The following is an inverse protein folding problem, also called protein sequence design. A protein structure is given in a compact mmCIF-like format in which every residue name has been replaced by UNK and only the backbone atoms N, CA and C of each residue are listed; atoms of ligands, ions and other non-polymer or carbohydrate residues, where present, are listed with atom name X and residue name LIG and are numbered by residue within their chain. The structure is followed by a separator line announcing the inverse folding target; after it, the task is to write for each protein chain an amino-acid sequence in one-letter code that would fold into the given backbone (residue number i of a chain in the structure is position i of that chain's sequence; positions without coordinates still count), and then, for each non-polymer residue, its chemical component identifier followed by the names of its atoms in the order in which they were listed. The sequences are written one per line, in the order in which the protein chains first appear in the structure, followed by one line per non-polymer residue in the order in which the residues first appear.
data_IF_400009806324
#
_entry.id   IF_400009806324
#
_cell.length_a   1.000
_cell.length_b   1.000
_cell.length_c   1.000
_cell.angle_alpha   90.00
_cell.angle_beta   90.00
_cell.angle_gamma   90.00
#
_symmetry.space_group_name_H-M   'P 1'
#
loop_
_entity.id
_entity.type
_entity.pdbx_description
1 polymer ?
#
# COMPACT_ATOMS: atom_id res chain seq x y z
N UNK A 1 5.21 -9.08 -4.18
CA UNK A 1 4.93 -9.73 -3.22
C UNK A 1 3.09 -9.50 -2.54
N UNK A 2 3.18 -8.64 -2.35
CA UNK A 2 1.91 -8.44 -2.38
C UNK A 2 0.48 -9.90 -2.77
N UNK A 3 0.70 -9.75 -4.05
CA UNK A 3 -0.19 -10.98 -5.27
C UNK A 3 0.19 -12.07 -4.53
N UNK A 4 1.47 -12.72 -4.21
CA UNK A 4 1.75 -13.97 -3.53
C UNK A 4 1.22 -13.82 -2.16
N UNK A 5 1.33 -13.05 -1.33
CA UNK A 5 0.69 -13.00 -0.11
C UNK A 5 -1.18 -13.42 -0.01
N UNK A 6 -1.49 -12.56 -1.14
CA UNK A 6 -3.25 -12.70 -1.17
C UNK A 6 -3.16 -14.65 -1.85
N UNK A 7 -2.22 -14.55 -2.69
CA UNK A 7 -2.57 -16.00 -3.06
C UNK A 7 -2.31 -17.64 -2.10
N UNK A 8 -1.32 -16.95 -1.00
CA UNK A 8 -0.91 -18.22 0.05
C UNK A 8 -2.20 -17.92 1.49
N UNK A 9 -3.15 -17.43 1.41
CA UNK A 9 -4.07 -17.04 2.20
C UNK A 9 -5.61 -17.71 1.22
N UNK A 10 -6.30 -18.09 2.29
CA UNK A 10 -7.87 -18.18 1.75
C UNK A 10 -8.48 -17.05 1.33
N UNK A 11 -9.27 -16.49 0.11
CA UNK A 11 -9.45 -15.87 -0.59
C UNK A 11 -11.33 -15.62 -0.90
N UNK A 12 -11.64 -16.65 -0.07
CA UNK A 12 -13.32 -16.64 0.38
C UNK A 12 -13.68 -15.88 1.38
N UNK A 13 -14.76 -15.24 0.91
CA UNK A 13 -15.36 -14.23 1.52
C UNK A 13 -16.41 -14.27 3.09
N UNK A 14 -16.95 -16.06 2.91
CA UNK A 14 -17.49 -16.36 4.21
C UNK A 14 -17.38 -17.90 4.02
N UNK A 15 -17.10 -18.63 5.09
CA UNK A 15 -16.90 -20.11 4.48
C UNK A 15 -18.00 -20.89 4.10
N UNK A 16 -19.33 -20.62 4.44
CA UNK A 16 -20.02 -20.79 3.25
C UNK A 16 -20.20 -20.74 1.62
N UNK A 17 -19.65 -19.51 1.22
CA UNK A 17 -19.18 -19.61 -0.22
C UNK A 17 -18.17 -19.77 -1.04
N UNK A 18 -18.99 -20.49 -1.91
CA UNK A 18 -17.85 -21.11 -2.81
C UNK A 18 -16.97 -20.04 -3.94
N UNK A 19 -16.82 -18.82 -3.60
CA UNK A 19 -16.65 -17.58 -4.55
C UNK A 19 -15.07 -17.22 -3.97
N UNK A 20 -14.10 -17.43 -4.55
CA UNK A 20 -12.94 -16.98 -4.32
C UNK A 20 -12.49 -15.60 -5.04
N UNK A 21 -12.13 -15.05 -4.25
CA UNK A 21 -11.73 -13.26 -4.88
C UNK A 21 -10.44 -13.65 -5.57
N UNK A 22 -10.33 -13.17 -6.92
CA UNK A 22 -9.10 -13.26 -7.30
C UNK A 22 -7.97 -12.38 -6.76
N UNK A 23 -6.92 -13.43 -6.74
CA UNK A 23 -5.52 -12.74 -5.67
C UNK A 23 -5.54 -10.83 -6.18
N UNK A 24 -5.22 -11.16 -7.72
CA UNK A 24 -4.84 -9.57 -8.22
C UNK A 24 -5.97 -8.48 -8.05
N UNK A 25 -6.99 -9.25 -7.76
CA UNK A 25 -8.10 -7.90 -7.39
C UNK A 25 -8.42 -7.35 -5.88
N UNK A 26 -7.32 -7.93 -4.90
CA UNK A 26 -7.34 -6.89 -4.45
C UNK A 26 -6.74 -5.75 -4.14
N UNK A 27 -5.90 -5.63 -5.07
CA UNK A 27 -5.56 -4.08 -5.86
C UNK A 27 -7.09 -3.03 -5.51
N UNK A 28 -7.86 -3.31 -5.82
CA UNK A 28 -9.07 -2.59 -5.76
C UNK A 28 -9.36 -1.98 -4.63
N UNK A 29 -9.18 -2.89 -3.36
CA UNK A 29 -8.96 -2.11 -1.70
C UNK A 29 -8.68 -0.57 -1.91
N UNK A 30 -7.40 -0.49 -2.69
CA UNK A 30 -6.95 0.79 -2.57
C UNK A 30 -7.24 1.61 -3.46
N UNK A 31 -7.94 1.73 -5.02
CA UNK A 31 -8.88 2.11 -5.44
C UNK A 31 -9.85 2.56 -4.78
N UNK A 32 -10.47 2.23 -4.39
CA UNK A 32 -11.67 2.48 -3.29
C UNK A 32 -11.46 3.28 -2.50
N UNK A 33 -10.86 2.74 -1.53
CA UNK A 33 -10.29 3.86 -0.45
C UNK A 33 -9.64 5.20 -0.80
N UNK A 34 -8.86 5.15 -1.92
CA UNK A 34 -8.40 6.49 -2.85
C UNK A 34 -10.01 7.33 -3.14
N UNK A 35 -10.33 6.96 -3.95
CA UNK A 35 -11.40 7.43 -4.28
C UNK A 35 -12.72 7.75 -3.28
N UNK A 36 -12.80 7.13 -2.23
CA UNK A 36 -13.44 6.94 -1.06
C UNK A 36 -13.42 8.02 -0.20
N UNK A 37 -11.74 8.15 -0.57
CA UNK A 37 -11.02 9.44 0.60
C UNK A 37 -10.99 11.08 -0.08
N UNK A 38 -11.06 10.94 -1.74
CA UNK A 38 -11.22 12.32 -2.30
C UNK A 38 -12.46 12.75 -2.19
N UNK A 39 -13.53 12.07 -2.68
CA UNK A 39 -14.95 12.41 -2.06
C UNK A 39 -15.05 12.69 -0.82
N UNK A 40 -14.71 12.16 0.13
CA UNK A 40 -15.15 12.56 1.65
C UNK A 40 -13.99 14.01 1.77
N UNK A 41 -13.06 14.00 1.47
CA UNK A 41 -12.15 15.77 1.59
C UNK A 41 -12.80 16.37 0.73
N UNK A 42 -13.32 16.07 -0.49
CA UNK A 42 -13.72 17.27 -1.63
C UNK A 42 -15.23 17.85 -0.88
N UNK A 43 -15.80 16.95 -0.47
CA UNK A 43 -17.50 17.22 -0.17
C UNK A 43 -18.01 17.43 1.28
N UNK A 44 -16.87 16.50 2.43
CA UNK A 44 -16.90 17.30 3.49
C UNK A 44 -15.91 17.72 4.08
N UNK A 45 -15.04 17.45 3.75
CA UNK A 45 -13.74 17.82 4.50
C UNK A 45 -13.41 19.71 4.29
N UNK A 46 -13.82 19.85 3.08
CA UNK A 46 -13.35 21.09 2.85
C UNK A 46 -14.40 22.06 3.33
N UNK A 47 -15.78 21.98 2.86
CA UNK A 47 -16.35 22.96 2.96
C UNK A 47 -16.87 23.04 4.45
N UNK A 48 -16.61 21.72 5.14
CA UNK A 48 -16.85 21.93 6.75
C UNK A 48 -15.72 22.95 7.59
N UNK A 49 -14.34 22.27 6.84
CA UNK A 49 -13.45 23.37 7.43
C UNK A 49 -13.83 24.95 7.16
N UNK A 50 -14.20 25.21 5.95
CA UNK A 50 -14.50 26.39 5.04
C UNK A 50 -15.55 27.31 5.90
N UNK A 51 -16.69 26.28 6.30
CA UNK A 51 -18.22 27.30 7.25
C UNK A 51 -17.37 27.15 8.56
N UNK A 52 -16.77 26.39 9.38
CA UNK A 52 -16.01 26.83 10.81
C UNK A 52 -15.19 27.77 10.64
N UNK A 53 -13.75 27.79 9.63
CA UNK A 53 -13.15 29.36 9.67
C UNK A 53 -13.80 30.49 8.56
N UNK A 54 -14.90 30.26 8.26
CA UNK A 54 -15.53 31.45 7.13
C UNK A 54 -14.76 31.87 6.36
N UNK A 55 -14.03 31.29 5.53
CA UNK A 55 -12.87 31.41 4.71
C UNK A 55 -13.07 30.34 3.45
N UNK A 56 -12.60 30.26 2.46
CA UNK A 56 -12.25 29.27 2.00
C UNK A 56 -10.97 28.47 2.31
N UNK A 57 -10.89 27.57 2.83
CA UNK A 57 -9.72 26.74 3.48
C UNK A 57 -9.44 26.08 2.86
N UNK A 58 -7.77 25.33 2.47
CA UNK A 58 -7.07 24.52 1.41
C UNK A 58 -6.32 23.74 2.71
N UNK A 59 -6.13 22.78 3.07
CA UNK A 59 -5.02 22.14 4.12
C UNK A 59 -3.99 22.60 3.18
N UNK A 60 -2.54 23.00 3.78
CA UNK A 60 -1.32 22.94 2.91
C UNK A 60 -0.77 21.61 2.52
N UNK A 61 -0.11 21.78 1.49
CA UNK A 61 0.25 20.56 0.37
C UNK A 61 1.07 19.99 1.36
N UNK A 62 2.40 20.93 2.03
CA UNK A 62 3.53 20.23 3.14
C UNK A 62 3.00 19.29 4.09
N UNK A 63 1.24 19.54 4.54
CA UNK A 63 0.92 19.04 5.88
C UNK A 63 0.53 17.81 5.39
N UNK A 64 -0.41 18.10 4.12
CA UNK A 64 -1.17 16.72 3.53
C UNK A 64 0.31 15.62 3.32
N UNK A 65 1.11 15.99 2.48
CA UNK A 65 2.07 15.36 1.87
C UNK A 65 2.76 14.65 3.26
N UNK A 66 3.10 15.05 4.22
CA UNK A 66 3.71 14.19 5.78
C UNK A 66 2.47 13.52 6.72
N UNK A 67 1.02 13.91 6.44
CA UNK A 67 0.33 13.31 6.77
C UNK A 67 0.26 11.90 6.25
N UNK A 68 0.34 12.47 4.51
CA UNK A 68 0.30 10.67 3.76
C UNK A 68 1.64 9.39 4.20
N UNK A 69 3.00 10.14 4.14
CA UNK A 69 4.05 9.69 4.78
C UNK A 69 4.25 8.79 6.23
N UNK A 70 3.12 9.73 6.72
CA UNK A 70 2.92 9.10 8.20
C UNK A 70 1.90 7.81 7.82
N UNK A 71 1.02 7.76 7.09
CA UNK A 71 0.01 6.48 7.33
C UNK A 71 0.74 5.81 6.06
N UNK A 72 1.31 6.07 5.20
CA UNK A 72 2.21 5.10 4.81
C UNK A 72 3.09 4.17 5.71
N UNK A 73 3.48 4.72 6.74
CA UNK A 73 4.63 3.89 8.09
C UNK A 73 3.29 2.86 8.33
N UNK A 74 2.93 3.50 8.66
CA UNK A 74 1.53 2.88 9.55
C UNK A 74 0.87 1.84 8.56
N UNK A 75 0.66 1.57 7.31
CA UNK A 75 0.36 0.38 6.44
C UNK A 75 1.21 -0.31 6.11
N UNK A 76 2.80 0.20 6.33
CA UNK A 76 3.76 -1.06 6.43
C UNK A 76 3.94 -1.71 8.00
N UNK A 77 3.43 -1.08 9.02
CA UNK A 77 3.79 -1.84 10.18
C UNK A 77 2.64 -2.71 10.36
N UNK A 78 1.52 -2.21 9.62
CA UNK A 78 -0.19 -3.48 9.72
C UNK A 78 0.68 -4.15 8.88
N UNK A 79 0.90 -3.86 7.53
CA UNK A 79 1.50 -5.31 6.89
C UNK A 79 2.58 -6.49 7.38
N UNK A 80 3.51 -5.70 8.39
CA UNK A 80 4.69 -6.40 8.74
C UNK A 80 3.74 -7.54 9.75
N UNK A 81 2.76 -6.77 10.62
CA UNK A 81 1.90 -7.57 11.40
C UNK A 81 1.09 -8.45 11.35
N UNK A 82 0.56 -8.33 9.62
CA UNK A 82 -0.33 -9.46 9.45
C UNK A 82 0.78 -10.37 8.94
N UNK A 83 1.92 -9.83 8.20
CA UNK A 83 2.76 -10.70 7.44
C UNK A 83 3.49 -11.95 9.06
N UNK A 84 3.74 -11.40 10.01
CA UNK A 84 4.11 -12.11 11.14
C UNK A 84 3.07 -12.95 11.28
N UNK A 85 1.84 -12.87 11.80
CA UNK A 85 0.48 -13.67 12.04
C UNK A 85 0.81 -14.35 10.91
N UNK A 86 0.39 -14.46 9.40
CA UNK A 86 0.13 -15.18 8.70
C UNK A 86 1.34 -16.23 8.81
N UNK A 87 2.63 -16.25 8.71
CA UNK A 87 3.91 -17.13 8.96
C UNK A 87 4.01 -17.79 10.45
N UNK A 88 3.13 -17.34 11.29
CA UNK A 88 3.12 -18.02 12.73
C UNK A 88 2.41 -18.88 12.55
N UNK A 89 1.22 -19.11 11.47
CA UNK A 89 0.16 -19.83 11.63
C UNK A 89 0.29 -20.56 10.62
N UNK A 90 1.55 -20.73 9.29
CA UNK A 90 1.78 -21.38 8.80
C UNK A 90 2.52 -22.48 9.70
N UNK A 91 3.76 -21.94 9.97
CA UNK A 91 4.81 -22.70 10.88
C UNK A 91 3.85 -23.74 11.78
N UNK A 92 2.53 -23.32 12.18
CA UNK A 92 1.86 -24.04 13.56
C UNK A 92 1.30 -25.34 12.95
N UNK A 93 0.56 -25.11 11.30
CA UNK A 93 0.02 -25.83 10.83
C UNK A 93 1.22 -26.65 9.61
N UNK A 94 2.46 -26.72 10.02
CA UNK A 94 3.76 -27.69 9.41
C UNK A 94 3.58 -27.49 8.23
N UNK A 95 3.26 -26.50 7.35
CA UNK A 95 2.79 -25.98 6.16
C UNK A 95 4.18 -25.05 5.87
N UNK A 96 5.94 -25.33 6.56
CA UNK A 96 6.44 -24.17 6.47
C UNK A 96 7.68 -24.48 4.87
N UNK A 97 7.40 -26.01 4.50
CA UNK A 97 8.01 -26.31 3.57
C UNK A 97 7.42 -26.73 2.12
N UNK A 98 5.77 -26.09 2.85
CA UNK A 98 4.89 -26.78 1.00
C UNK A 98 4.34 -25.25 0.65
N UNK A 99 5.21 -24.96 0.01
CA UNK A 99 4.64 -23.90 -1.36
C UNK A 99 3.74 -23.45 -1.87
N UNK A 100 2.29 -25.00 -1.92
CA UNK A 100 1.86 -25.03 -2.87
C UNK A 100 0.47 -24.52 -2.14
N UNK A 101 0.49 -24.93 -0.87
CA UNK A 101 -0.89 -24.89 -0.02
C UNK A 101 -1.25 -23.69 0.61
N UNK A 102 -2.53 -23.24 0.62
CA UNK A 102 -2.80 -22.19 1.18
C UNK A 102 -3.45 -22.57 2.57
N UNK A 103 -2.74 -21.11 3.64
CA UNK A 103 -2.45 -20.99 5.08
C UNK A 103 -4.02 -20.78 5.43
N UNK A 104 -4.52 -21.52 6.58
CA UNK A 104 -6.15 -21.52 6.85
C UNK A 104 -6.07 -20.55 7.50
N UNK A 105 -5.99 -19.13 7.15
CA UNK A 105 -5.95 -17.19 7.56
C UNK A 105 -6.80 -16.92 6.19
N UNK A 106 -7.77 -15.87 6.68
CA UNK A 106 -8.45 -14.81 5.49
C UNK A 106 -7.80 -14.29 5.08
N UNK A 107 -7.67 -13.81 3.93
CA UNK A 107 -6.81 -12.60 3.14
C UNK A 107 -7.88 -11.21 3.06
N UNK A 108 -8.80 -11.33 3.50
CA UNK A 108 -9.41 -9.96 4.16
C UNK A 108 -8.49 -9.18 5.45
N UNK A 109 -7.54 -9.95 5.93
CA UNK A 109 -6.59 -9.66 6.58
C UNK A 109 -5.73 -8.12 5.60
N UNK A 110 -5.64 -8.70 5.00
CA UNK A 110 -4.83 -7.96 3.94
C UNK A 110 -5.48 -6.29 3.82
N UNK A 111 -6.80 -6.63 3.59
CA UNK A 111 -7.83 -5.47 3.11
C UNK A 111 -7.21 -3.58 3.96
N UNK A 112 -6.88 -3.93 5.61
CA UNK A 112 -7.08 -2.99 6.18
C UNK A 112 -5.53 -2.27 5.69
N UNK A 113 -4.33 -2.90 5.29
CA UNK A 113 -3.38 -2.44 4.88
C UNK A 113 -3.24 -1.92 3.53
N UNK A 114 -4.15 -2.70 2.38
CA UNK A 114 -4.66 -1.88 1.14
C UNK A 114 -5.44 -0.48 1.20
N UNK A 115 -6.00 -0.16 2.22
CA UNK A 115 -7.01 0.81 3.04
C UNK A 115 -6.41 1.97 2.94
N UNK A 116 -5.11 1.85 3.84
CA UNK A 116 -4.05 2.84 4.92
C UNK A 116 -3.24 3.17 3.53
N UNK A 117 -3.04 2.32 2.55
CA UNK A 117 -2.23 2.43 1.15
C UNK A 117 -2.79 3.48 0.06
N UNK A 118 -4.27 3.55 0.26
CA UNK A 118 -5.18 4.30 -0.28
C UNK A 118 -5.26 5.75 -0.12
N UNK A 119 -5.37 5.58 1.39
CA UNK A 119 -5.34 7.41 2.02
C UNK A 119 -4.42 8.00 2.17
N UNK A 120 -2.87 6.64 2.01
CA UNK A 120 -2.07 7.55 2.23
C UNK A 120 -1.39 8.26 0.56
N UNK A 121 -1.60 7.41 -0.46
CA UNK A 121 -1.40 7.60 -2.16
C UNK A 121 -2.68 8.87 -1.85
N UNK A 122 -3.81 8.91 -1.52
CA UNK A 122 -4.30 10.56 -1.90
C UNK A 122 -4.11 11.79 -1.47
N UNK A 123 -3.56 11.35 -0.41
CA UNK A 123 -2.64 12.30 0.73
C UNK A 123 -1.38 12.88 -0.32
N UNK A 124 -0.53 11.69 -0.27
CA UNK A 124 1.20 11.90 -0.55
C UNK A 124 0.79 12.25 -2.18
N UNK A 125 -0.03 11.70 -2.89
CA UNK A 125 0.04 11.86 -4.37
C UNK A 125 -0.38 13.07 -5.10
N UNK A 126 -1.34 13.62 -4.46
CA UNK A 126 -2.00 14.60 -4.69
C UNK A 126 -1.27 15.42 -4.20
N UNK A 127 -0.96 15.54 -2.95
CA UNK A 127 -0.35 16.59 -2.90
C UNK A 127 1.17 17.21 -3.70
N UNK A 128 1.57 15.86 -3.91
CA UNK A 128 2.97 15.98 -4.65
C UNK A 128 2.86 16.74 -5.60
N UNK A 129 2.17 16.19 -6.47
CA UNK A 129 1.63 16.73 -7.76
C UNK A 129 1.32 18.54 -7.65
N UNK A 130 -0.01 18.87 -6.97
CA UNK A 130 -0.61 20.27 -6.03
C UNK A 130 1.41 21.15 -6.28
N UNK A 131 2.42 20.46 -5.18
CA UNK A 131 3.14 21.27 -4.87
C UNK A 131 3.76 21.09 -5.96
N UNK A 132 4.78 20.21 -7.08
CA UNK A 132 5.56 20.67 -8.06
C UNK A 132 4.51 21.38 -8.98
N UNK A 133 3.30 21.65 -9.45
CA UNK A 133 2.83 22.51 -9.80
C UNK A 133 3.06 24.03 -9.51
N UNK A 134 3.03 24.23 -8.12
CA UNK A 134 3.36 25.25 -7.48
C UNK A 134 4.21 25.92 -7.20
N UNK A 135 5.17 25.14 -7.36
CA UNK A 135 6.94 25.64 -7.01
C UNK A 135 7.77 25.80 -8.19
N UNK A 136 6.78 25.01 -9.26
CA UNK A 136 7.91 25.41 -10.62
C UNK A 136 6.84 26.30 -11.54
N UNK A 137 7.51 27.16 -12.65
CA UNK A 137 7.41 28.47 -13.57
C UNK A 137 6.17 27.18 -14.38
N UNK A 138 5.19 28.27 -15.17
CA UNK A 138 4.18 27.24 -15.99
C UNK A 138 4.70 27.05 -16.78
N UNK A 139 6.15 27.16 -17.81
CA UNK A 139 6.82 26.84 -19.03
C UNK A 139 7.12 25.76 -18.17
N UNK A 140 6.98 24.97 -17.14
CA UNK A 140 7.68 23.56 -17.05
C UNK A 140 6.65 22.77 -16.41
N UNK A 141 5.61 22.55 -16.50
CA UNK A 141 4.65 22.25 -16.54
C UNK A 141 4.60 20.75 -16.54
N UNK A 142 5.36 20.28 -17.81
CA UNK A 142 5.83 18.81 -18.44
C UNK A 142 6.66 18.45 -17.18
N UNK A 143 7.62 19.32 -17.01
CA UNK A 143 8.75 18.31 -16.09
C UNK A 143 7.98 18.18 -14.53
N UNK A 144 7.25 19.31 -14.11
CA UNK A 144 6.30 18.86 -13.08
C UNK A 144 5.64 17.30 -12.67
N UNK A 145 5.23 16.89 -14.06
CA UNK A 145 4.18 15.67 -14.39
C UNK A 145 5.12 14.53 -14.19
N UNK A 146 6.68 14.95 -15.09
CA UNK A 146 7.37 13.63 -15.22
C UNK A 146 8.51 13.54 -13.96
N UNK A 147 8.51 14.44 -13.27
CA UNK A 147 8.72 14.05 -11.86
C UNK A 147 8.44 12.94 -10.95
N UNK A 148 6.92 13.17 -11.00
CA UNK A 148 6.53 12.42 -10.46
C UNK A 148 6.43 10.90 -10.77
N UNK A 149 6.89 10.91 -12.41
CA UNK A 149 6.79 9.07 -12.89
C UNK A 149 8.21 8.62 -12.27
N UNK A 150 8.96 10.21 -12.75
CA UNK A 150 10.71 9.90 -12.18
C UNK A 150 10.53 9.47 -11.19
N UNK A 151 10.70 9.62 -9.83
CA UNK A 151 10.34 9.51 -8.57
C UNK A 151 9.67 8.10 -8.60
N UNK A 152 8.59 7.56 -9.17
CA UNK A 152 8.50 6.36 -9.25
C UNK A 152 9.19 5.65 -9.68
N UNK A 153 10.11 5.42 -10.43
CA UNK A 153 10.98 4.49 -11.28
C UNK A 153 12.47 4.62 -10.52
N UNK A 154 12.40 5.30 -9.84
CA UNK A 154 13.51 5.58 -8.99
C UNK A 154 13.04 4.64 -7.63
N UNK A 155 11.70 4.47 -7.05
CA UNK A 155 11.65 3.80 -5.93
C UNK A 155 11.38 2.61 -6.56
N UNK A 156 11.09 2.24 -7.51
CA UNK A 156 11.01 0.91 -7.79
C UNK A 156 12.78 -0.12 -8.18
N UNK A 157 13.42 0.60 -8.64
CA UNK A 157 14.71 0.61 -8.85
C UNK A 157 15.58 0.37 -7.31
N UNK A 158 15.06 1.35 -6.74
CA UNK A 158 15.43 1.49 -4.96
C UNK A 158 14.65 -0.38 -4.30
N UNK A 159 13.47 -0.76 -4.29
CA UNK A 159 12.88 -1.43 -3.73
C UNK A 159 13.88 -2.55 -4.20
N UNK A 160 13.79 -2.82 -5.89
CA UNK A 160 14.80 -3.95 -6.73
C UNK A 160 16.09 -4.38 -5.49
N UNK A 161 16.46 -3.27 -5.51
CA UNK A 161 17.73 -3.34 -4.81
C UNK A 161 18.04 -3.22 -3.76
N UNK A 162 16.92 -3.21 -2.68
CA UNK A 162 16.76 -3.57 -1.49
C UNK A 162 16.56 -5.19 -1.42
N UNK A 163 15.47 -5.46 -1.84
CA UNK A 163 14.92 -7.04 -1.91
C UNK A 163 16.20 -7.76 -2.62
N UNK A 164 17.16 -7.45 -3.52
CA UNK A 164 18.56 -8.14 -3.78
C UNK A 164 19.58 -8.02 -2.77
N UNK A 165 19.64 -6.99 -2.10
CA UNK A 165 20.79 -6.42 -0.76
C UNK A 165 19.94 -7.84 0.16
N UNK A 166 18.57 -7.72 0.94
CA UNK A 166 18.36 -8.62 1.40
C UNK A 166 18.20 -9.84 1.43
N UNK A 167 18.08 -10.33 -0.09
CA UNK A 167 18.51 -11.79 -0.76
C UNK A 167 19.87 -12.15 -0.60
N UNK A 168 20.55 -11.52 -0.25
CA UNK A 168 22.21 -11.66 -0.42
C UNK A 168 22.98 -12.02 0.84
N UNK A 169 22.10 -10.83 1.54
CA UNK A 169 22.62 -10.78 3.20
C UNK A 169 22.33 -11.82 3.96
N UNK A 170 20.81 -12.18 3.60
CA UNK A 170 20.06 -13.61 4.49
C UNK A 170 20.53 -14.68 4.32
N UNK A 171 21.26 -15.14 3.33
CA UNK A 171 21.61 -16.39 2.85
C UNK A 171 22.47 -17.00 3.74
N UNK A 172 22.02 -18.41 4.06
CA UNK A 172 22.76 -19.60 4.99
C UNK A 172 22.92 -20.41 3.90
N UNK A 173 23.81 -20.92 3.68
CA UNK A 173 23.76 -21.99 2.08
C UNK A 173 23.10 -21.84 1.12
N UNK A 174 22.50 -22.78 0.96
CA UNK A 174 21.11 -22.22 -0.37
C UNK A 174 20.01 -21.83 0.01
N UNK A 175 19.82 -21.40 1.19
CA UNK A 175 18.29 -20.92 1.42
C UNK A 175 18.68 -19.33 1.99
N UNK A 176 17.32 -18.52 1.22
CA UNK A 176 17.57 -17.29 1.51
C UNK A 176 16.29 -16.96 2.59
N UNK A 177 16.65 -15.67 3.25
CA UNK A 177 15.18 -15.21 3.96
C UNK A 177 13.88 -14.74 2.44
N UNK A 178 14.43 -14.39 1.64
CA UNK A 178 13.55 -14.14 0.38
C UNK A 178 13.87 -15.39 -0.42
N UNK A 179 12.67 -16.23 -0.41
CA UNK A 179 12.69 -17.12 -1.19
C UNK A 179 11.24 -17.89 -2.30
N UNK A 180 11.17 -18.14 -3.60
CA UNK A 180 10.22 -18.38 -4.15
C UNK A 180 8.92 -18.63 -3.23
N UNK A 181 9.04 -20.09 -2.33
CA UNK A 181 8.18 -20.00 -1.08
C UNK A 181 8.12 -19.11 -0.40
N UNK A 182 6.81 -18.94 -0.07
CA UNK A 182 6.76 -17.70 0.59
C UNK A 182 5.85 -18.55 2.62
N UNK A 183 5.87 -19.88 2.47
CA UNK A 183 5.27 -20.43 3.52
C UNK A 183 6.24 -20.71 4.66
#
# INVERSE_FOLDING_TARGET
FQLLQAKSMDRRLSNSSNFQIPAGSFGMFTIIALISWVVLYDRAILPLASKIQGRQVRINVKIRMGLGLFISFLAMAVSATVEHYRRKTAISQGLANDANTTVNISAMWLVPQYVLHGLAEALTGIGQTEFFYTEFPKSMSSIAAALFGLGMAVANILASVILNAVKNSSKKGNVSWIEDNIN
#
